data_IF_187102152128
#
_entry.id   IF_187102152128
#
_cell.length_a   1.000
_cell.length_b   1.000
_cell.length_c   1.000
_cell.angle_alpha   90.00
_cell.angle_beta   90.00
_cell.angle_gamma   90.00
#
_symmetry.space_group_name_H-M   'P 1'
#
loop_
_entity.id
_entity.type
_entity.pdbx_description
1 polymer ?
#
# COMPACT_ATOMS: atom_id res chain seq x y z
N UNK A 1 11.64 16.11 -2.89
CA UNK A 1 9.86 15.56 -2.70
C UNK A 1 9.56 14.46 -3.60
N UNK A 2 10.63 13.15 -3.34
CA UNK A 2 10.06 11.95 -3.81
C UNK A 2 10.19 10.96 -3.47
N UNK A 3 11.09 10.58 -1.92
CA UNK A 3 11.56 9.62 -0.95
C UNK A 3 10.04 9.20 -0.90
N UNK A 4 9.05 10.39 -0.42
CA UNK A 4 7.48 9.65 0.31
C UNK A 4 7.00 9.01 -1.28
N UNK A 5 7.09 9.49 -2.50
CA UNK A 5 6.09 8.62 -3.63
C UNK A 5 6.89 7.39 -3.93
N UNK A 6 8.75 7.10 -3.99
CA UNK A 6 9.10 6.14 -4.08
C UNK A 6 8.30 5.02 -2.72
N UNK A 7 8.15 5.59 -1.58
CA UNK A 7 7.97 4.42 -0.97
C UNK A 7 6.05 3.74 -0.27
N UNK A 8 5.80 5.15 -1.34
CA UNK A 8 4.35 4.86 -1.55
C UNK A 8 4.85 3.54 -2.58
N UNK A 9 4.86 3.66 -4.01
CA UNK A 9 5.35 2.70 -5.48
C UNK A 9 6.14 1.37 -4.65
N UNK A 10 6.88 1.70 -4.26
CA UNK A 10 7.27 0.04 -3.69
C UNK A 10 7.86 0.60 -2.06
N UNK A 11 6.49 -0.42 -1.24
CA UNK A 11 6.59 -0.62 0.71
C UNK A 11 7.89 -1.22 0.75
N UNK A 12 7.94 -1.07 1.92
CA UNK A 12 8.90 -1.36 3.09
C UNK A 12 9.03 -2.30 4.13
N UNK A 13 8.22 -3.70 3.74
CA UNK A 13 7.79 -4.25 4.63
C UNK A 13 8.78 -4.31 6.05
N UNK A 14 10.42 -4.40 6.07
CA UNK A 14 10.66 -4.79 7.34
C UNK A 14 11.11 -3.65 8.11
N UNK A 15 10.48 -2.88 7.53
CA UNK A 15 10.49 -0.90 8.20
C UNK A 15 9.30 -0.61 8.83
N UNK A 16 7.90 -1.47 8.61
CA UNK A 16 6.60 -1.29 7.87
C UNK A 16 6.04 -0.78 9.63
N UNK A 17 5.32 0.33 9.43
CA UNK A 17 4.76 1.01 10.56
C UNK A 17 3.39 0.15 10.93
N UNK A 18 2.70 -0.43 10.16
CA UNK A 18 1.76 -1.63 9.92
C UNK A 18 2.06 -2.70 9.58
N UNK A 19 2.75 -3.72 10.90
CA UNK A 19 3.14 -5.38 10.54
C UNK A 19 2.43 -6.13 10.68
N UNK A 20 0.76 -5.89 10.40
CA UNK A 20 -0.03 -6.62 9.62
C UNK A 20 -0.07 -6.83 8.63
N UNK A 21 -0.21 -5.47 8.35
CA UNK A 21 0.03 -5.70 6.44
C UNK A 21 0.90 -5.97 5.80
N UNK A 22 2.43 -5.69 6.68
CA UNK A 22 3.73 -5.81 6.07
C UNK A 22 3.48 -7.77 6.11
N UNK A 23 3.03 -8.20 6.93
CA UNK A 23 3.07 -9.35 7.12
C UNK A 23 1.86 -9.97 6.08
N UNK A 24 0.60 -9.40 5.54
CA UNK A 24 -0.48 -9.93 4.55
C UNK A 24 0.57 -9.69 2.90
N UNK A 25 1.30 -8.25 2.95
CA UNK A 25 2.49 -8.20 1.76
C UNK A 25 3.09 -9.15 1.50
N UNK A 26 3.83 -9.84 2.36
CA UNK A 26 5.01 -10.38 2.61
C UNK A 26 4.56 -12.08 2.35
N UNK A 27 3.30 -12.67 2.93
CA UNK A 27 3.29 -13.62 2.63
C UNK A 27 1.50 -13.85 1.68
N UNK A 28 0.86 -13.13 1.51
CA UNK A 28 -0.19 -13.30 0.14
C UNK A 28 -0.44 -11.93 -0.08
N UNK A 29 0.43 -11.29 -1.11
CA UNK A 29 0.68 -9.87 -1.94
C UNK A 29 -0.84 -10.23 -2.83
N UNK A 30 -1.33 -11.21 -3.84
CA UNK A 30 -2.52 -11.11 -3.75
C UNK A 30 -4.12 -10.71 -3.02
N UNK A 31 -3.89 -10.80 -1.85
CA UNK A 31 -5.02 -10.10 -1.08
C UNK A 31 -4.75 -9.09 -0.27
N UNK A 32 -3.38 -8.98 -0.43
CA UNK A 32 -3.10 -7.44 -0.24
C UNK A 32 -3.41 -6.47 -0.92
N UNK A 33 -2.90 -6.58 -2.18
CA UNK A 33 -3.52 -6.30 -3.51
C UNK A 33 -4.72 -5.92 -3.67
N UNK A 34 -5.82 -6.95 -3.59
CA UNK A 34 -7.13 -6.74 -3.48
C UNK A 34 -7.60 -5.84 -2.54
N UNK A 35 -7.61 -5.76 -1.42
CA UNK A 35 -7.86 -5.37 0.14
C UNK A 35 -7.53 -3.49 -0.55
N UNK A 36 -6.35 -3.52 -0.75
CA UNK A 36 -5.65 -2.18 -0.87
C UNK A 36 -6.20 -1.60 -2.09
N UNK A 37 -6.56 -2.56 -3.81
CA UNK A 37 -7.72 -1.80 -4.30
C UNK A 37 -8.81 -1.47 -3.68
N UNK A 38 -10.01 -2.16 -3.64
CA UNK A 38 -10.86 -1.82 -2.55
C UNK A 38 -10.95 -0.39 -1.64
N UNK A 39 -9.69 -0.55 -0.65
CA UNK A 39 -9.73 0.73 0.08
C UNK A 39 -9.19 2.15 -0.41
N UNK A 40 -8.87 2.17 -1.42
CA UNK A 40 -7.93 3.35 -2.45
C UNK A 40 -9.59 3.28 -3.18
N UNK A 41 -10.17 2.69 -3.69
CA UNK A 41 -11.81 2.97 -4.18
C UNK A 41 -12.62 3.78 -3.29
N UNK A 42 -12.55 3.38 -1.93
CA UNK A 42 -13.62 4.08 -1.03
C UNK A 42 -12.85 5.33 -0.44
N UNK A 43 -11.88 5.33 -0.53
CA UNK A 43 -11.18 6.51 0.25
C UNK A 43 -10.21 7.20 -0.30
N UNK A 44 -9.88 7.81 -1.34
CA UNK A 44 -9.06 7.96 -2.34
C UNK A 44 -9.41 9.14 -2.44
N UNK A 45 -8.83 10.28 -2.63
CA UNK A 45 -8.85 11.80 -3.75
C UNK A 45 -9.19 11.09 -5.08
N UNK A 46 -9.94 12.27 -5.73
CA UNK A 46 -10.22 12.23 -7.13
C UNK A 46 -8.84 12.21 -7.47
N UNK A 47 -8.82 11.48 -8.87
CA UNK A 47 -7.43 12.05 -9.64
C UNK A 47 -7.63 13.10 -10.18
N UNK A 48 -7.04 14.57 -10.20
CA UNK A 48 -6.57 15.37 -11.48
C UNK A 48 -6.74 14.81 -12.40
N UNK A 49 -7.69 15.48 -13.56
CA UNK A 49 -7.29 15.15 -15.01
C UNK A 49 -6.12 15.92 -15.67
#
# INVERSE_FOLDING_TARGET
MMALLALIQEPEPDHALRADLAEEFNKDRKKFNKTAEEFTKKHAEKRPE
#
